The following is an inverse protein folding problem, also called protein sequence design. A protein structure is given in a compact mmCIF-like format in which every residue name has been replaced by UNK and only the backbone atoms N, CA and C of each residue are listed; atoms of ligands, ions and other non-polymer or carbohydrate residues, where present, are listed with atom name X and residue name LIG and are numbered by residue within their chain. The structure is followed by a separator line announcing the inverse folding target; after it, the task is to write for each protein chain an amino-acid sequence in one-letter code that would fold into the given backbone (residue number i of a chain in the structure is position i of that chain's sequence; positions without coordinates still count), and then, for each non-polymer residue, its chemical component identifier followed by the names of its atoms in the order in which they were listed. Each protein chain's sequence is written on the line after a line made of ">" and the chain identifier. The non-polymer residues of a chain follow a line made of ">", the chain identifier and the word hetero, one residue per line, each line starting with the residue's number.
data_IF_520104775393
#
_entry.id   IF_520104775393
#
_cell.length_a   1.000
_cell.length_b   1.000
_cell.length_c   1.000
_cell.angle_alpha   90.00
_cell.angle_beta   90.00
_cell.angle_gamma   90.00
#
_symmetry.space_group_name_H-M   'P 1'
#
loop_
_entity.id
_entity.type
_entity.pdbx_description
1 polymer ?
#
# COMPACT_ATOMS: atom_id res chain seq x y z
N UNK A 1 -15.07 -5.57 22.06
CA UNK A 1 -14.67 -6.88 21.50
C UNK A 1 -12.59 -6.94 21.65
N UNK A 2 -12.82 -7.86 23.06
CA UNK A 2 -11.37 -8.10 23.92
C UNK A 2 -10.25 -7.73 22.92
N UNK A 3 -9.21 -7.05 23.84
CA UNK A 3 -7.62 -7.22 24.16
C UNK A 3 -7.00 -8.24 23.43
N UNK A 4 -6.24 -7.44 22.25
CA UNK A 4 -4.69 -8.39 21.68
C UNK A 4 -3.54 -6.78 21.48
N UNK A 5 -4.00 -6.21 23.34
CA UNK A 5 -2.49 -5.29 23.24
C UNK A 5 -1.36 -6.25 22.39
N UNK A 6 -1.12 -5.64 21.42
CA UNK A 6 0.80 -4.89 21.38
C UNK A 6 0.92 -4.60 19.48
N UNK A 7 0.27 -4.73 18.44
CA UNK A 7 0.54 -4.12 17.08
C UNK A 7 -0.65 -3.31 16.62
N UNK A 8 -0.99 -2.41 16.46
CA UNK A 8 -1.78 -1.31 16.00
C UNK A 8 -0.80 -1.30 14.98
N UNK A 9 -2.03 -1.42 13.38
CA UNK A 9 -0.81 -1.55 12.18
C UNK A 9 -0.10 -0.06 11.93
N UNK A 10 -0.47 0.77 12.75
CA UNK A 10 0.76 1.73 12.74
C UNK A 10 2.06 1.58 13.17
N UNK A 11 2.62 1.07 13.69
CA UNK A 11 3.14 0.36 15.16
C UNK A 11 4.39 -0.47 14.73
N UNK A 12 3.44 -1.33 13.50
CA UNK A 12 4.26 -2.64 12.72
C UNK A 12 4.62 -1.99 11.21
N UNK A 13 3.61 -0.65 10.60
CA UNK A 13 4.14 -0.59 9.51
C UNK A 13 4.20 0.38 8.90
N UNK A 14 4.74 1.48 9.82
CA UNK A 14 5.03 2.85 10.01
C UNK A 14 6.33 2.93 9.26
N UNK A 15 6.98 2.36 9.11
CA UNK A 15 8.60 2.48 8.97
C UNK A 15 8.75 2.12 7.54
N UNK A 16 7.78 0.90 7.07
CA UNK A 16 7.79 0.40 5.72
C UNK A 16 6.82 0.99 4.79
N UNK A 17 5.81 1.41 5.24
CA UNK A 17 4.67 2.87 4.69
C UNK A 17 5.83 4.24 4.07
N UNK A 18 6.75 4.95 5.58
CA UNK A 18 7.50 5.80 5.32
C UNK A 18 8.69 5.58 4.25
N UNK A 19 9.20 4.44 4.17
CA UNK A 19 10.23 4.29 3.37
C UNK A 19 10.23 4.24 1.86
N UNK A 20 8.98 4.65 1.37
CA UNK A 20 8.76 5.29 -0.06
C UNK A 20 9.41 6.41 -0.50
N UNK A 21 10.88 6.82 -1.35
CA UNK A 21 11.37 7.81 -1.81
C UNK A 21 10.51 8.47 -2.65
N UNK A 22 9.27 7.97 -3.84
CA UNK A 22 8.97 8.76 -4.68
C UNK A 22 9.51 8.46 -5.96
N UNK A 23 10.71 7.59 -5.92
CA UNK A 23 11.39 7.66 -7.20
C UNK A 23 10.59 7.22 -8.41
N UNK A 24 9.91 6.13 -8.55
CA UNK A 24 9.13 5.84 -9.46
C UNK A 24 9.13 4.58 -10.15
N UNK A 25 10.39 4.25 -10.19
CA UNK A 25 11.18 2.66 -10.21
C UNK A 25 9.41 1.38 -9.84
N UNK A 26 9.18 1.47 -9.10
CA UNK A 26 7.79 0.43 -9.11
C UNK A 26 6.92 0.65 -10.33
N UNK A 27 6.64 2.00 -10.40
CA UNK A 27 5.67 2.20 -11.58
C UNK A 27 5.74 1.75 -12.82
N UNK A 28 6.93 1.58 -13.25
CA UNK A 28 8.26 1.77 -14.23
C UNK A 28 7.52 -0.31 -14.64
N UNK A 29 7.86 -0.64 -13.30
CA UNK A 29 8.16 -2.56 -13.54
C UNK A 29 6.60 -3.24 -12.94
N UNK A 30 5.79 -2.76 -12.68
CA UNK A 30 4.87 -3.31 -12.18
C UNK A 30 3.82 -3.69 -13.34
N UNK A 31 3.28 -4.96 -13.80
CA UNK A 31 2.71 -5.37 -15.01
C UNK A 31 1.29 -4.77 -14.61
N UNK A 32 0.75 -4.97 -13.55
CA UNK A 32 -0.81 -4.69 -13.21
C UNK A 32 -1.04 -3.55 -13.68
N UNK A 33 0.03 -2.19 -13.21
CA UNK A 33 -0.04 -0.77 -13.56
C UNK A 33 -0.20 -0.92 -14.98
N UNK A 34 1.28 -1.39 -15.66
CA UNK A 34 1.31 -1.85 -16.97
C UNK A 34 -0.08 -1.84 -17.90
N UNK A 35 -1.05 -2.84 -17.46
CA UNK A 35 -1.99 -2.99 -17.93
C UNK A 35 -3.13 -1.86 -17.80
N UNK A 36 -3.34 -1.83 -16.54
CA UNK A 36 -4.51 -0.80 -15.73
C UNK A 36 -4.88 0.40 -16.10
N UNK A 37 -3.24 0.89 -16.00
CA UNK A 37 -2.97 2.50 -15.57
C UNK A 37 -3.73 3.29 -14.14
N UNK A 38 -3.77 2.17 -13.31
CA UNK A 38 -4.52 2.46 -12.31
C UNK A 38 -3.11 3.10 -10.96
N UNK A 39 -3.01 4.00 -10.92
CA UNK A 39 -1.51 4.48 -10.01
C UNK A 39 -1.71 3.26 -8.35
N UNK A 40 -3.12 3.47 -7.92
CA UNK A 40 -3.31 2.95 -6.70
C UNK A 40 -2.99 1.38 -6.22
N UNK A 41 -2.85 0.58 -8.11
CA UNK A 41 -2.43 -0.55 -8.00
C UNK A 41 -0.74 -0.94 -7.93
N UNK A 42 0.20 -0.31 -8.33
CA UNK A 42 1.63 -0.08 -8.29
C UNK A 42 2.12 -0.23 -6.71
N UNK A 43 2.98 -0.21 -6.25
CA UNK A 43 3.57 -0.42 -4.63
C UNK A 43 3.77 1.47 -4.13
N UNK A 44 4.02 2.37 -4.69
CA UNK A 44 4.03 3.95 -4.92
C UNK A 44 2.55 4.13 -4.12
N UNK A 45 1.61 3.53 -5.10
CA UNK A 45 0.25 3.97 -4.93
C UNK A 45 -0.31 3.31 -3.70
N UNK A 46 -0.14 2.18 -3.29
CA UNK A 46 0.15 1.60 -2.63
C UNK A 46 0.66 2.02 -0.76
N UNK A 47 1.48 2.59 -0.99
CA UNK A 47 2.01 3.33 0.03
C UNK A 47 1.59 4.38 0.45
N UNK A 48 1.11 5.49 -0.79
CA UNK A 48 0.28 6.44 -0.44
C UNK A 48 -1.08 6.26 0.29
N UNK A 49 -2.06 5.52 -0.55
CA UNK A 49 -3.15 5.16 -0.21
C UNK A 49 -2.73 4.67 1.91
N UNK A 50 -1.54 3.60 2.23
CA UNK A 50 -1.69 3.14 3.79
C UNK A 50 -1.34 4.93 4.36
N UNK A 51 -0.35 5.53 3.82
CA UNK A 51 -0.36 6.73 4.64
C UNK A 51 -1.48 7.53 4.71
N UNK A 52 -2.43 7.52 3.86
CA UNK A 52 -3.91 8.26 4.47
C UNK A 52 -4.80 7.85 5.46
N UNK A 53 -4.42 6.21 5.67
CA UNK A 53 -4.91 5.75 6.91
C UNK A 53 -4.56 5.93 7.94
N UNK A 54 -3.20 5.94 7.87
CA UNK A 54 -2.13 6.08 8.67
C UNK A 54 -2.45 7.45 9.82
N UNK A 55 -2.65 8.75 8.80
CA UNK A 55 -3.13 9.94 8.86
C UNK A 55 -4.72 10.49 9.37
N UNK A 56 -5.33 8.86 9.72
CA UNK A 56 -7.10 9.11 9.66
C UNK A 56 -7.64 9.65 8.53
N UNK A 57 -7.05 9.84 7.72
CA UNK A 57 -7.73 10.83 6.53
C UNK A 57 -8.81 9.84 5.72
N UNK A 58 -8.46 8.76 5.33
CA UNK A 58 -9.61 7.40 4.79
C UNK A 58 -9.63 6.59 5.98
N UNK A 59 -10.62 5.51 5.79
CA UNK A 59 -10.82 4.46 6.59
C UNK A 59 -10.25 3.31 5.64
N UNK A 60 -9.56 2.58 6.34
CA UNK A 60 -9.45 0.91 5.59
C UNK A 60 -10.92 0.20 4.94
N UNK A 61 -11.29 0.48 4.45
CA UNK A 61 -12.62 0.00 4.19
C UNK A 61 -12.55 -1.01 2.80
N UNK A 62 -13.25 -2.16 2.45
CA UNK A 62 -13.47 -3.01 1.93
C UNK A 62 -12.79 -2.47 0.22
N UNK A 63 -13.07 -1.04 -0.63
CA UNK A 63 -12.31 -0.79 -1.93
C UNK A 63 -11.21 -0.63 -1.67
N UNK A 64 -10.77 -0.28 -0.63
CA UNK A 64 -9.15 -0.36 -0.22
C UNK A 64 -8.54 -1.80 -0.43
N UNK A 65 -8.98 -2.62 0.65
CA UNK A 65 -8.50 -3.62 0.76
C UNK A 65 -8.42 -4.43 -0.96
N UNK A 66 -9.83 -4.70 -1.55
CA UNK A 66 -9.72 -4.55 -3.03
C UNK A 66 -8.77 -4.44 -3.73
N UNK A 67 -7.97 -3.24 -3.85
CA UNK A 67 -7.10 -2.46 -4.26
C UNK A 67 -5.66 -2.88 -4.05
N UNK A 68 -5.43 -2.76 -2.36
CA UNK A 68 -3.96 -3.58 -1.86
C UNK A 68 -3.88 -4.92 -2.84
N UNK A 69 -5.44 -5.77 -2.94
CA UNK A 69 -5.38 -7.34 -2.97
C UNK A 69 -4.84 -7.15 -4.78
N UNK A 70 -4.94 -6.40 -5.10
CA UNK A 70 -4.24 -6.23 -6.70
C UNK A 70 -3.22 -6.69 -7.24
N UNK A 71 -2.52 -7.14 -6.09
CA UNK A 71 -0.52 -7.22 -6.20
C UNK A 71 -0.56 -8.82 -6.64
N UNK A 72 0.16 -9.16 -7.46
CA UNK A 72 0.60 -10.06 -8.27
C UNK A 72 1.72 -11.06 -7.45
N UNK A 73 2.49 -10.12 -6.76
CA UNK A 73 3.59 -10.55 -5.82
C UNK A 73 4.53 -11.16 -6.36
N UNK A 74 4.65 -10.74 -8.11
CA UNK A 74 5.80 -10.74 -8.91
C UNK A 74 7.19 -10.46 -8.94
N UNK A 75 7.10 -9.90 -7.47
CA UNK A 75 8.69 -9.12 -7.11
C UNK A 75 9.54 -8.45 -8.02
N UNK A 76 8.81 -7.69 -9.15
CA UNK A 76 9.32 -6.72 -9.90
C UNK A 76 10.08 -5.43 -9.79
N UNK A 77 8.73 -5.03 -8.65
CA UNK A 77 9.29 -3.85 -7.66
C UNK A 77 9.89 -4.14 -6.51
N UNK A 78 10.92 -5.09 -6.33
CA UNK A 78 11.85 -5.00 -4.80
C UNK A 78 13.21 -4.56 -5.23
#
# INVERSE_FOLDING_TARGET
>A
MTDKDNYTFEKLYRDQVLRCSSCGFCQAVCPVFGLTLRPSYNARGKMLVLKEVMEGNIPLGDELIETLFQCTTCASCE
#
